data_IF_516904687300
#
_entry.id   IF_516904687300
#
_cell.length_a   1.000
_cell.length_b   1.000
_cell.length_c   1.000
_cell.angle_alpha   90.00
_cell.angle_beta   90.00
_cell.angle_gamma   90.00
#
_symmetry.space_group_name_H-M   'P 1'
#
loop_
_entity.id
_entity.type
_entity.pdbx_description
1 polymer ?
#
# COMPACT_ATOMS: atom_id res chain seq x y z
N UNK A 1 -1.97 7.26 -18.92
CA UNK A 1 -2.26 7.77 -17.55
C UNK A 1 -3.62 7.28 -17.24
N UNK A 2 -4.69 7.77 -17.34
CA UNK A 2 -5.87 7.05 -17.75
C UNK A 2 -6.57 5.64 -16.98
N UNK A 3 -5.98 5.10 -17.36
CA UNK A 3 -5.99 3.42 -17.19
C UNK A 3 -5.66 2.57 -16.28
N UNK A 4 -4.39 3.12 -15.77
CA UNK A 4 -3.37 2.89 -14.61
C UNK A 4 -4.48 3.51 -13.08
N UNK A 5 -5.63 4.25 -13.17
CA UNK A 5 -6.31 5.05 -12.43
C UNK A 5 -7.59 4.70 -12.40
N UNK A 6 -7.96 3.55 -13.67
CA UNK A 6 -9.45 2.87 -13.34
C UNK A 6 -8.74 1.55 -12.82
N UNK A 7 -7.95 0.90 -13.42
CA UNK A 7 -7.18 -0.36 -12.35
C UNK A 7 -6.85 -0.09 -10.98
N UNK A 8 -6.71 1.12 -10.11
CA UNK A 8 -6.06 1.29 -9.05
C UNK A 8 -7.38 1.67 -8.32
N UNK A 9 -8.67 2.37 -8.93
CA UNK A 9 -9.90 3.10 -8.76
C UNK A 9 -11.03 1.39 -8.76
N UNK A 10 -10.57 0.49 -9.97
CA UNK A 10 -11.31 -0.52 -9.47
C UNK A 10 -10.78 -1.81 -7.93
N UNK A 11 -9.51 -1.57 -7.71
CA UNK A 11 -9.09 -2.12 -6.75
C UNK A 11 -9.77 -1.62 -5.92
N UNK A 12 -9.30 -0.62 -5.57
CA UNK A 12 -10.04 0.90 -4.41
C UNK A 12 -11.37 0.33 -4.00
N UNK A 13 -12.31 0.51 -5.52
CA UNK A 13 -13.77 0.12 -4.88
C UNK A 13 -13.67 -1.27 -4.56
N UNK A 14 -13.13 -2.20 -5.51
CA UNK A 14 -13.33 -3.82 -4.34
C UNK A 14 -12.70 -3.81 -3.77
N UNK A 15 -11.83 -3.16 -3.09
CA UNK A 15 -11.25 -2.88 -1.52
C UNK A 15 -12.19 -2.12 -0.99
N UNK A 16 -12.79 -1.18 -0.92
CA UNK A 16 -14.09 -0.12 -0.66
C UNK A 16 -15.76 -0.82 -0.80
N UNK A 17 -15.75 -2.20 -1.56
CA UNK A 17 -16.97 -2.58 -1.92
C UNK A 17 -16.71 -4.44 -0.46
N UNK A 18 -15.48 -4.47 -0.46
CA UNK A 18 -15.21 -5.90 0.41
C UNK A 18 -15.32 -4.40 2.10
N UNK A 19 -14.72 -3.35 1.34
CA UNK A 19 -14.77 -2.17 2.58
C UNK A 19 -16.24 -1.60 3.05
N UNK A 20 -17.52 -2.33 3.50
CA UNK A 20 -18.80 -2.07 4.07
C UNK A 20 -18.39 -1.27 5.13
N UNK A 21 -18.98 0.18 4.82
CA UNK A 21 -18.52 1.40 5.72
C UNK A 21 -17.70 2.09 5.13
N UNK A 22 -17.45 3.54 4.40
CA UNK A 22 -16.32 4.36 4.30
C UNK A 22 -16.28 4.88 6.19
N UNK A 23 -15.22 5.30 6.39
CA UNK A 23 -14.99 5.56 8.09
C UNK A 23 -16.18 6.76 7.89
N UNK A 24 -16.77 7.41 8.95
CA UNK A 24 -17.86 7.97 9.30
C UNK A 24 -16.97 9.50 9.25
N UNK A 25 -16.59 9.88 8.33
CA UNK A 25 -15.43 10.47 8.02
C UNK A 25 -14.67 10.83 6.51
N UNK A 26 -15.25 9.93 5.22
CA UNK A 26 -15.25 9.93 3.94
C UNK A 26 -16.47 10.91 3.58
N UNK A 27 -16.28 11.98 3.94
CA UNK A 27 -17.33 13.27 3.20
C UNK A 27 -17.01 13.19 1.98
N UNK A 28 -17.86 12.35 1.10
CA UNK A 28 -17.75 13.51 -0.57
C UNK A 28 -18.21 15.12 -0.23
N UNK A 29 -17.17 15.36 -0.55
CA UNK A 29 -16.72 17.12 -0.51
C UNK A 29 -17.15 17.18 -2.09
N UNK A 30 -18.29 16.81 -2.15
CA UNK A 30 -18.97 17.50 -3.75
C UNK A 30 -19.71 18.81 -3.11
N UNK A 31 -19.30 19.41 -3.01
CA UNK A 31 -19.71 21.24 -2.84
C UNK A 31 -19.28 21.75 -1.38
N UNK A 32 -18.15 21.88 -1.14
CA UNK A 32 -17.55 22.66 -0.75
C UNK A 32 -16.92 23.55 -1.26
N UNK A 33 -17.51 24.81 -1.65
CA UNK A 33 -16.39 26.07 -2.43
C UNK A 33 -15.15 25.71 -1.58
N UNK A 34 -13.92 25.30 -2.51
CA UNK A 34 -12.54 25.51 -2.21
C UNK A 34 -12.13 26.98 -1.75
N UNK A 35 -12.31 27.59 -0.30
CA UNK A 35 -11.16 28.63 -0.14
C UNK A 35 -9.99 28.01 -0.36
N UNK A 36 -9.08 28.72 -0.62
CA UNK A 36 -7.88 28.72 -0.70
C UNK A 36 -7.50 29.06 0.97
N UNK A 37 -7.23 28.09 1.25
CA UNK A 37 -6.59 27.45 2.59
C UNK A 37 -5.55 27.76 2.31
N UNK A 38 -5.00 29.03 2.50
CA UNK A 38 -3.47 29.49 2.01
C UNK A 38 -2.49 29.38 3.59
N UNK A 39 -2.04 28.19 3.14
CA UNK A 39 -1.35 27.55 4.09
C UNK A 39 -0.34 28.39 4.48
N UNK A 40 -0.35 29.78 5.54
CA UNK A 40 1.27 30.33 5.89
C UNK A 40 2.35 29.75 6.55
N UNK A 41 2.84 28.51 5.55
CA UNK A 41 3.51 28.03 5.83
C UNK A 41 4.50 28.54 6.31
N UNK A 42 5.24 29.45 5.30
CA UNK A 42 6.67 29.83 5.34
C UNK A 42 6.70 31.82 5.28
N UNK A 43 6.99 32.66 6.24
CA UNK A 43 6.62 34.29 5.90
C UNK A 43 7.55 34.73 4.44
N UNK A 44 6.82 35.22 3.74
CA UNK A 44 7.39 35.65 2.00
C UNK A 44 8.91 36.34 2.36
N UNK A 45 9.76 35.42 2.34
CA UNK A 45 11.13 36.24 1.87
C UNK A 45 11.22 35.97 0.76
N UNK A 46 11.67 37.14 -0.17
CA UNK A 46 12.42 36.55 -1.58
C UNK A 46 13.37 35.74 -1.66
N UNK A 47 13.05 34.30 -2.42
CA UNK A 47 13.84 33.09 -2.24
C UNK A 47 15.19 33.84 -3.14
N UNK A 48 16.46 34.01 -2.74
CA UNK A 48 17.29 34.56 -3.36
C UNK A 48 18.13 33.18 -2.38
N UNK A 49 17.99 31.71 -3.34
CA UNK A 49 18.65 30.32 -3.44
C UNK A 49 20.34 30.78 -2.85
N UNK A 50 20.72 30.92 -1.17
CA UNK A 50 22.01 31.12 -0.76
C UNK A 50 22.99 30.79 -1.88
N UNK A 51 24.10 30.87 -2.58
CA UNK A 51 25.30 30.68 -3.48
C UNK A 51 25.60 29.18 -3.09
N UNK A 52 26.00 29.11 -2.11
CA UNK A 52 26.24 27.64 -1.28
C UNK A 52 25.27 26.60 -1.41
N UNK A 53 24.03 26.98 -2.03
CA UNK A 53 22.63 25.58 -2.18
C UNK A 53 22.88 25.69 -3.43
N UNK A 54 23.09 26.50 -4.10
CA UNK A 54 22.86 26.01 -5.57
C UNK A 54 24.18 25.17 -5.69
N UNK A 55 25.30 25.99 -5.42
CA UNK A 55 26.50 25.00 -5.70
C UNK A 55 26.43 23.15 -5.15
N UNK A 56 26.38 22.91 -3.98
CA UNK A 56 25.29 21.81 -3.74
C UNK A 56 24.93 20.99 -4.52
N UNK A 57 23.37 21.73 -4.86
CA UNK A 57 22.74 20.95 -5.46
C UNK A 57 23.10 21.01 -7.22
N UNK A 58 24.53 21.88 -7.95
CA UNK A 58 24.90 21.21 -8.61
C UNK A 58 25.57 19.80 -9.10
N UNK A 59 26.56 19.93 -7.94
CA UNK A 59 27.56 18.98 -7.18
C UNK A 59 26.42 17.41 -7.18
N UNK A 60 25.94 17.50 -6.57
CA UNK A 60 25.17 16.27 -6.32
C UNK A 60 24.18 15.88 -7.19
N UNK A 61 23.88 16.61 -8.27
CA UNK A 61 23.30 16.26 -9.96
C UNK A 61 24.22 15.73 -10.75
N UNK A 62 25.25 16.07 -10.45
CA UNK A 62 26.76 15.37 -11.64
C UNK A 62 27.22 14.42 -11.14
N UNK A 63 26.86 13.77 -9.79
CA UNK A 63 27.21 12.35 -9.50
C UNK A 63 26.51 11.17 -10.32
N UNK A 64 26.82 10.07 -10.06
CA UNK A 64 26.04 8.87 -10.54
C UNK A 64 24.75 8.58 -9.37
N UNK A 65 23.26 8.48 -10.26
CA UNK A 65 22.34 8.05 -9.13
C UNK A 65 21.41 7.47 -9.27
N UNK A 66 22.27 6.16 -9.88
CA UNK A 66 21.46 4.93 -10.33
C UNK A 66 21.29 3.81 -9.10
N UNK A 67 21.96 3.84 -8.24
CA UNK A 67 21.65 3.32 -6.83
C UNK A 67 21.10 1.70 -6.99
N UNK A 68 21.46 0.97 -8.11
CA UNK A 68 21.53 -0.51 -8.84
C UNK A 68 21.57 -1.30 -7.35
N UNK A 69 22.79 -0.95 -6.77
CA UNK A 69 23.19 -2.12 -5.89
C UNK A 69 22.85 -1.88 -4.58
N UNK A 70 22.09 -0.82 -4.18
CA UNK A 70 22.01 0.04 -2.98
C UNK A 70 20.32 -0.81 -2.34
N UNK A 71 20.67 -1.26 -1.12
CA UNK A 71 20.12 -2.09 -0.31
C UNK A 71 18.89 -1.21 0.16
N UNK A 72 17.42 -1.30 -0.32
CA UNK A 72 15.79 -0.52 -0.56
C UNK A 72 15.29 -0.91 0.61
N UNK A 73 15.26 -2.16 1.24
CA UNK A 73 14.74 -3.06 2.10
C UNK A 73 15.19 -2.76 3.71
N UNK A 74 14.64 -1.64 3.87
CA UNK A 74 14.60 -0.89 5.28
C UNK A 74 13.65 -0.05 5.44
N UNK A 75 13.51 0.32 7.19
CA UNK A 75 12.39 1.15 7.33
C UNK A 75 11.08 0.86 6.22
N UNK A 76 10.19 1.31 6.40
CA UNK A 76 8.89 0.97 5.41
C UNK A 76 8.09 1.38 4.27
N UNK A 77 9.66 1.15 3.64
CA UNK A 77 9.66 1.36 2.21
C UNK A 77 8.82 0.02 1.44
N UNK A 78 9.00 -1.34 1.87
CA UNK A 78 8.62 -2.00 0.99
C UNK A 78 7.05 -2.48 1.64
N UNK A 79 6.28 -1.94 2.21
CA UNK A 79 5.17 -2.10 3.17
C UNK A 79 4.46 -2.33 1.57
N UNK A 80 4.34 -1.82 0.43
CA UNK A 80 3.51 -1.70 -0.43
C UNK A 80 3.94 -1.12 -1.45
N UNK A 81 3.64 -2.24 -2.80
CA UNK A 81 4.43 -1.79 -4.21
C UNK A 81 3.46 -0.60 -4.55
N UNK A 82 4.33 0.09 -5.17
CA UNK A 82 3.53 1.43 -6.21
C UNK A 82 4.68 2.16 -7.37
N UNK A 83 3.98 2.12 -8.39
CA UNK A 83 4.16 2.51 -9.66
C UNK A 83 5.26 4.01 -9.27
N UNK A 84 6.49 3.18 -10.63
CA UNK A 84 7.10 4.92 -10.78
C UNK A 84 7.64 5.11 -9.45
N UNK A 85 8.44 3.97 -8.36
CA UNK A 85 8.57 4.46 -7.21
C UNK A 85 10.20 4.78 -7.53
N UNK A 86 10.63 5.84 -6.87
CA UNK A 86 12.51 5.88 -6.80
C UNK A 86 13.07 4.84 -5.76
N UNK A 87 14.67 4.92 -5.74
CA UNK A 87 14.84 4.48 -4.81
C UNK A 87 15.56 5.15 -3.43
N UNK A 88 15.35 4.71 -2.51
CA UNK A 88 14.81 6.07 -1.09
C UNK A 88 16.36 6.51 -0.89
N UNK A 89 17.27 5.98 -1.45
CA UNK A 89 19.00 6.52 -1.38
C UNK A 89 18.89 7.86 -2.12
N UNK A 90 18.11 8.25 -3.57
CA UNK A 90 18.05 9.30 -3.80
C UNK A 90 17.24 10.70 -3.11
N UNK A 91 16.26 10.45 -2.34
CA UNK A 91 16.11 11.25 -1.29
C UNK A 91 16.69 11.48 -0.26
N UNK A 92 17.30 10.23 0.25
CA UNK A 92 17.87 10.50 1.57
C UNK A 92 19.17 11.17 1.25
N UNK A 93 19.73 11.27 0.16
CA UNK A 93 21.11 12.25 -0.41
C UNK A 93 20.95 13.57 -0.17
N UNK A 94 19.39 13.81 -1.03
CA UNK A 94 19.92 15.70 -1.35
C UNK A 94 19.17 15.80 -0.08
N UNK A 95 18.15 15.55 0.72
CA UNK A 95 17.70 15.79 2.13
C UNK A 95 18.90 16.09 3.05
N UNK A 96 19.94 15.02 3.26
CA UNK A 96 20.62 15.14 4.06
C UNK A 96 21.81 16.20 3.63
N UNK A 97 21.99 16.61 1.80
CA UNK A 97 22.81 17.71 1.93
C UNK A 97 22.47 18.90 1.47
N UNK A 98 20.94 19.42 2.10
CA UNK A 98 20.44 20.59 1.20
C UNK A 98 19.37 21.05 1.98
N UNK A 99 19.83 19.99 3.27
CA UNK A 99 18.56 20.34 4.59
C UNK A 99 19.30 20.40 6.08
N UNK A 100 18.86 20.78 6.98
CA UNK A 100 19.56 20.94 8.64
C UNK A 100 17.97 19.94 8.94
N UNK A 101 18.53 19.26 10.31
CA UNK A 101 17.83 18.43 11.30
C UNK A 101 16.24 19.60 11.78
N UNK A 102 15.09 19.18 11.66
CA UNK A 102 14.20 20.17 12.48
C UNK A 102 13.86 20.91 10.43
N UNK A 103 14.30 21.02 9.76
CA UNK A 103 13.95 21.60 8.31
C UNK A 103 12.71 20.93 7.78
N UNK A 104 11.89 22.16 7.41
CA UNK A 104 10.85 21.15 6.45
C UNK A 104 11.18 20.70 5.05
N UNK A 105 11.04 19.79 4.63
CA UNK A 105 10.80 18.68 3.39
C UNK A 105 9.30 18.93 2.86
N UNK A 106 9.27 19.53 1.69
CA UNK A 106 7.81 19.49 0.63
C UNK A 106 8.09 18.33 -0.37
N UNK A 107 7.44 17.70 -0.29
CA UNK A 107 7.04 16.37 -1.81
C UNK A 107 5.55 17.09 -2.20
N UNK A 108 5.49 17.61 -3.56
CA UNK A 108 4.18 18.06 -3.69
C UNK A 108 3.61 17.24 -4.39
N UNK A 109 4.18 15.75 -5.04
CA UNK A 109 3.73 14.29 -5.95
C UNK A 109 4.51 13.35 -4.98
N UNK A 110 4.04 13.43 -3.85
CA UNK A 110 4.84 12.25 -3.23
C UNK A 110 5.01 10.61 -3.02
N UNK A 111 3.83 10.57 -4.30
CA UNK A 111 3.26 9.25 -4.53
C UNK A 111 3.32 7.91 -3.26
N UNK A 112 3.64 7.03 -2.81
CA UNK A 112 4.16 6.12 -1.87
C UNK A 112 4.82 6.37 -0.71
N UNK A 113 5.70 7.74 -0.74
CA UNK A 113 6.06 8.74 0.50
C UNK A 113 7.51 8.06 0.60
N UNK A 114 8.35 7.89 -0.89
CA UNK A 114 9.24 7.38 -0.56
C UNK A 114 10.47 8.41 0.54
N UNK A 115 9.89 10.22 -0.06
CA UNK A 115 10.69 10.88 0.76
C UNK A 115 10.57 11.69 1.97
N UNK A 116 9.12 11.54 2.08
CA UNK A 116 8.52 11.41 3.34
C UNK A 116 9.18 10.47 4.54
N UNK A 117 9.41 9.22 4.27
CA UNK A 117 10.10 8.78 5.47
C UNK A 117 11.27 8.85 5.28
N UNK A 118 12.16 8.99 4.52
CA UNK A 118 13.39 9.50 4.56
C UNK A 118 13.39 10.92 5.20
N UNK A 119 12.87 11.48 4.69
CA UNK A 119 13.11 13.17 5.61
C UNK A 119 12.53 12.98 7.13
N UNK A 120 11.84 11.78 7.59
CA UNK A 120 11.28 11.27 9.21
C UNK A 120 13.02 10.71 9.81
N UNK A 121 13.14 10.09 8.80
CA UNK A 121 14.47 8.95 9.25
C UNK A 121 15.99 9.93 9.32
N UNK A 122 15.53 11.30 8.63
CA UNK A 122 16.52 12.39 8.91
C UNK A 122 16.54 13.39 9.74
N UNK A 123 15.08 13.19 10.49
CA UNK A 123 14.76 14.04 11.37
C UNK A 123 14.29 15.86 11.27
N UNK A 124 14.01 15.68 9.93
CA UNK A 124 13.07 17.08 8.76
C UNK A 124 11.13 16.71 9.44
N UNK A 125 11.11 17.94 9.50
CA UNK A 125 9.48 17.81 8.99
C UNK A 125 9.01 17.42 7.81
N UNK A 126 8.33 15.98 7.23
CA UNK A 126 8.10 15.79 5.82
C UNK A 126 6.63 16.64 6.04
N UNK A 127 6.33 17.01 5.07
CA UNK A 127 5.04 17.89 4.40
C UNK A 127 4.89 17.21 2.87
N UNK A 128 3.81 16.31 2.71
CA UNK A 128 3.22 15.83 1.00
C UNK A 128 2.13 16.10 0.81
N UNK A 129 2.31 16.23 -0.49
CA UNK A 129 0.48 16.03 -1.41
C UNK A 129 0.87 14.80 -2.39
N UNK A 130 -0.53 14.24 -2.62
CA UNK A 130 -0.88 13.76 -3.87
C UNK A 130 -2.55 13.17 -4.32
N UNK A 131 -2.64 13.49 -5.51
CA UNK A 131 -4.12 13.47 -5.62
C UNK A 131 -4.61 11.84 -5.76
N UNK A 132 -3.91 10.75 -5.84
CA UNK A 132 -3.80 9.71 -5.30
C UNK A 132 -4.37 9.11 -4.29
N UNK A 133 -5.26 8.87 -3.80
CA UNK A 133 -6.02 8.35 -2.35
C UNK A 133 -5.06 6.78 -1.61
N UNK A 134 -4.27 6.22 -2.95
CA UNK A 134 -3.66 5.32 -2.22
C UNK A 134 -2.00 5.50 -1.54
N UNK A 135 -1.61 7.10 -2.62
CA UNK A 135 -0.49 7.25 -1.92
C UNK A 135 -1.00 7.72 -0.52
N UNK A 136 -1.51 8.51 -0.44
CA UNK A 136 -2.31 8.89 1.13
C UNK A 136 -2.21 7.89 1.94
N UNK A 137 -2.91 6.57 1.60
CA UNK A 137 -2.97 5.51 2.29
C UNK A 137 -1.98 5.03 2.85
N UNK A 138 -1.36 4.73 2.02
CA UNK A 138 0.07 4.41 2.14
C UNK A 138 1.11 5.17 2.81
N UNK A 139 1.11 6.20 2.50
CA UNK A 139 2.58 7.37 2.96
C UNK A 139 2.03 7.63 4.39
N UNK A 140 0.50 7.54 5.04
CA UNK A 140 0.06 7.32 6.28
C UNK A 140 0.56 6.45 7.40
N UNK A 141 0.77 4.94 6.54
CA UNK A 141 0.62 4.09 6.98
C UNK A 141 2.13 3.85 6.83
N UNK A 142 3.16 4.30 6.18
CA UNK A 142 4.15 4.05 6.26
C UNK A 142 4.99 5.17 7.14
N UNK A 143 4.74 6.26 8.10
CA UNK A 143 4.83 7.21 8.49
C UNK A 143 4.14 6.63 9.76
N UNK A 144 3.21 6.29 10.21
CA UNK A 144 2.99 6.07 11.80
C UNK A 144 3.32 4.94 12.11
N UNK A 145 4.22 5.08 13.53
CA UNK A 145 4.78 4.11 14.73
C UNK A 145 3.21 3.16 15.33
N UNK A 146 3.93 2.04 15.51
CA UNK A 146 2.66 1.11 15.92
C UNK A 146 3.98 0.20 17.19
N UNK A 147 2.88 0.12 17.97
CA UNK A 147 3.35 -1.29 18.99
C UNK A 147 3.40 -2.20 18.41
N UNK A 148 4.60 -2.72 17.65
CA UNK A 148 5.37 -4.72 17.35
C UNK A 148 4.31 -5.30 17.64
N UNK A 149 4.69 -5.10 19.20
CA UNK A 149 3.48 -6.57 19.84
C UNK A 149 1.83 -6.29 19.74
N UNK A 150 1.55 -5.02 19.84
CA UNK A 150 0.35 -5.34 19.85
C UNK A 150 -0.47 -5.07 17.50
N UNK A 151 0.55 -5.21 17.31
CA UNK A 151 0.76 -5.57 15.23
C UNK A 151 0.69 -7.00 16.11
N UNK A 152 1.44 -7.74 16.16
CA UNK A 152 1.87 -9.34 16.08
C UNK A 152 0.48 -9.73 16.95
N UNK A 153 0.01 -9.51 17.91
CA UNK A 153 -1.21 -10.06 19.01
C UNK A 153 -2.45 -9.57 17.73
N UNK A 154 -2.78 -8.72 17.10
CA UNK A 154 -3.91 -8.50 15.87
C UNK A 154 -3.73 -9.24 14.59
N UNK A 155 -2.56 -9.19 14.41
CA UNK A 155 -1.98 -10.21 13.32
C UNK A 155 -2.15 -11.58 13.35
N UNK A 156 -1.64 -12.02 14.10
CA UNK A 156 -2.08 -13.27 15.11
C UNK A 156 -3.38 -14.18 15.31
N UNK A 157 -4.09 -12.81 15.93
CA UNK A 157 -5.72 -13.03 16.32
C UNK A 157 -6.75 -13.44 14.96
N UNK A 158 -5.90 -12.48 13.83
CA UNK A 158 -6.85 -12.47 12.38
C UNK A 158 -6.79 -13.52 12.36
N UNK A 159 -5.38 -13.96 11.89
CA UNK A 159 -5.03 -15.35 11.19
C UNK A 159 -5.92 -16.81 12.18
N UNK A 160 -5.63 -16.34 13.17
CA UNK A 160 -6.61 -17.83 14.16
C UNK A 160 -7.88 -17.45 13.49
N UNK A 161 -8.28 -16.46 13.65
CA UNK A 161 -10.03 -16.42 13.40
C UNK A 161 -10.07 -16.98 12.33
N UNK A 162 -9.58 -16.72 10.93
CA UNK A 162 -9.54 -16.86 9.55
C UNK A 162 -9.43 -18.10 9.44
N UNK A 163 -8.22 -18.75 10.09
CA UNK A 163 -8.37 -20.42 9.81
C UNK A 163 -9.72 -21.14 10.48
N UNK A 164 -10.62 -20.79 11.37
CA UNK A 164 -11.16 -21.19 12.62
C UNK A 164 -12.47 -21.69 11.72
N UNK A 165 -12.71 -20.40 10.54
CA UNK A 165 -14.05 -20.66 9.70
C UNK A 165 -13.87 -21.60 8.97
N UNK A 166 -15.06 -22.57 8.52
CA UNK A 166 -15.41 -23.67 7.67
C UNK A 166 -15.31 -23.55 6.58
N UNK A 167 -15.38 -23.88 5.40
CA UNK A 167 -15.52 -23.88 4.46
C UNK A 167 -17.12 -23.18 3.63
N UNK A 168 -17.92 -23.82 4.22
CA UNK A 168 -19.39 -23.46 4.05
C UNK A 168 -19.45 -21.92 4.96
N UNK A 169 -18.53 -21.82 5.47
CA UNK A 169 -18.62 -20.27 6.32
C UNK A 169 -18.23 -19.29 5.19
N UNK A 170 -17.13 -19.38 4.74
CA UNK A 170 -16.40 -19.05 4.42
C UNK A 170 -17.16 -18.08 2.73
N UNK A 171 -17.48 -19.50 2.30
CA UNK A 171 -18.89 -19.22 0.99
C UNK A 171 -19.91 -18.54 1.41
N UNK A 172 -20.66 -18.32 2.74
CA UNK A 172 -21.86 -17.58 3.15
C UNK A 172 -21.56 -16.39 3.12
N UNK A 173 -20.31 -16.13 4.11
CA UNK A 173 -19.44 -14.73 4.10
C UNK A 173 -18.88 -14.24 2.58
N UNK A 174 -18.84 -15.22 1.44
CA UNK A 174 -18.47 -14.20 0.16
C UNK A 174 -19.81 -14.02 -0.41
N UNK A 175 -20.65 -14.59 -0.39
CA UNK A 175 -22.01 -14.61 -1.03
C UNK A 175 -22.92 -13.45 0.03
N UNK A 176 -22.35 -13.08 1.26
CA UNK A 176 -22.70 -11.68 1.69
C UNK A 176 -22.35 -10.62 1.63
N UNK A 177 -21.21 -10.08 1.48
CA UNK A 177 -19.88 -9.60 0.47
C UNK A 177 -20.55 -9.18 -0.77
N UNK A 178 -20.81 -9.60 -1.59
CA UNK A 178 -21.12 -10.11 -3.07
C UNK A 178 -22.47 -9.03 -3.31
N UNK A 179 -23.71 -8.94 -2.21
CA UNK A 179 -24.99 -8.62 -1.99
C UNK A 179 -24.54 -6.91 -2.38
N UNK A 180 -23.22 -6.09 -1.90
CA UNK A 180 -23.15 -5.03 -1.51
C UNK A 180 -22.11 -4.58 -2.63
N UNK A 181 -21.41 -5.73 -3.73
CA UNK A 181 -20.99 -5.00 -4.93
C UNK A 181 -21.63 -4.53 -6.13
N UNK A 182 -21.22 -3.54 -7.00
CA UNK A 182 -21.68 -2.87 -7.75
C UNK A 182 -21.86 -3.70 -8.77
N UNK A 183 -22.17 -3.52 -10.07
CA UNK A 183 -22.02 -4.58 -11.27
C UNK A 183 -20.92 -4.49 -11.71
N UNK A 184 -19.97 -3.06 -11.67
CA UNK A 184 -18.27 -2.86 -11.91
C UNK A 184 -17.33 -3.66 -11.26
N UNK A 185 -17.70 -3.85 -9.75
CA UNK A 185 -17.09 -4.68 -8.78
C UNK A 185 -17.10 -6.16 -8.64
N UNK A 186 -18.60 -6.44 -9.18
CA UNK A 186 -18.91 -8.05 -9.01
C UNK A 186 -17.64 -8.48 -10.23
N UNK A 187 -17.41 -7.27 -11.48
CA UNK A 187 -17.54 -7.93 -13.06
C UNK A 187 -15.56 -8.21 -12.67
N UNK A 188 -15.03 -7.14 -11.99
CA UNK A 188 -13.45 -6.84 -11.45
C UNK A 188 -13.75 -8.46 -10.59
N UNK A 189 -13.96 -8.43 -9.80
CA UNK A 189 -13.41 -9.83 -8.55
C UNK A 189 -13.47 -10.75 -9.20
N UNK A 190 -14.41 -11.02 -9.95
CA UNK A 190 -14.97 -12.61 -10.45
C UNK A 190 -14.24 -12.91 -11.68
N UNK A 191 -13.10 -11.88 -11.92
CA UNK A 191 -12.57 -12.31 -12.94
C UNK A 191 -10.91 -12.12 -12.94
N UNK A 192 -11.02 -10.98 -11.74
CA UNK A 192 -9.39 -11.76 -11.21
C UNK A 192 -9.19 -12.42 -9.86
N UNK A 193 -9.97 -12.78 -9.19
CA UNK A 193 -9.79 -14.15 -8.13
C UNK A 193 -10.72 -15.04 -8.46
N UNK A 194 -10.37 -16.06 -8.39
CA UNK A 194 -11.30 -17.61 -7.59
C UNK A 194 -11.91 -17.45 -6.98
N UNK A 195 -12.93 -18.53 -6.91
CA UNK A 195 -14.02 -18.31 -5.64
C UNK A 195 -13.52 -18.92 -4.31
N UNK A 196 -12.56 -19.39 -4.09
CA UNK A 196 -11.71 -19.75 -2.87
C UNK A 196 -10.90 -18.52 -2.41
N UNK A 197 -10.20 -18.18 -3.22
CA UNK A 197 -9.53 -16.47 -2.91
C UNK A 197 -10.36 -15.45 -2.38
N UNK A 198 -11.51 -15.30 -3.22
CA UNK A 198 -12.83 -14.27 -3.05
C UNK A 198 -13.33 -14.99 -1.41
N UNK A 199 -13.33 -15.94 -1.17
CA UNK A 199 -13.69 -16.00 0.13
C UNK A 199 -13.03 -16.02 0.91
N UNK A 200 -11.47 -16.41 1.25
CA UNK A 200 -10.56 -15.80 2.10
C UNK A 200 -10.36 -14.73 2.13
N UNK A 201 -10.36 -13.98 0.91
CA UNK A 201 -9.97 -12.41 1.46
C UNK A 201 -11.08 -11.52 2.15
N UNK A 202 -12.68 -12.49 1.83
CA UNK A 202 -13.46 -12.12 2.52
C UNK A 202 -12.95 -11.93 4.47
N UNK A 203 -12.91 -13.17 4.62
CA UNK A 203 -12.50 -13.26 5.90
C UNK A 203 -11.64 -13.06 6.02
N UNK A 204 -10.68 -12.57 5.89
CA UNK A 204 -9.21 -11.54 5.94
C UNK A 204 -10.00 -10.20 6.51
N UNK A 205 -10.57 -9.39 4.97
CA UNK A 205 -11.47 -8.68 5.59
C UNK A 205 -11.93 -8.00 7.02
N UNK A 206 -13.24 -8.71 7.07
CA UNK A 206 -14.17 -9.44 8.12
C UNK A 206 -13.23 -9.28 9.48
N UNK A 207 -12.28 -9.89 9.51
CA UNK A 207 -11.22 -9.61 10.90
C UNK A 207 -10.34 -8.60 11.23
N UNK A 208 -10.07 -8.03 10.13
CA UNK A 208 -9.25 -6.86 10.34
C UNK A 208 -10.59 -5.98 10.52
N UNK A 209 -11.65 -5.64 10.09
CA UNK A 209 -12.50 -4.63 10.34
C UNK A 209 -12.83 -4.96 11.65
N UNK A 210 -12.94 -5.88 12.30
CA UNK A 210 -13.06 -6.56 13.86
C UNK A 210 -11.86 -5.89 14.95
N UNK A 211 -11.14 -5.15 14.25
CA UNK A 211 -10.39 -5.01 14.92
C UNK A 211 -10.79 -3.55 15.84
N UNK A 212 -11.23 -3.81 17.44
CA UNK A 212 -11.40 -2.53 17.97
C UNK A 212 -10.97 -2.05 19.20
N UNK A 213 -10.35 -1.06 19.24
CA UNK A 213 -9.60 -0.59 20.83
C UNK A 213 -10.55 -0.99 21.89
N UNK A 214 -9.82 -1.69 22.97
CA UNK A 214 -10.68 -1.76 24.12
C UNK A 214 -10.16 0.00 25.08
N UNK A 215 -9.17 0.80 23.79
CA UNK A 215 -8.95 1.78 25.31
C UNK A 215 -9.16 3.10 24.10
N UNK A 216 -9.77 3.87 24.46
CA UNK A 216 -10.66 5.26 24.58
C UNK A 216 -9.78 6.49 24.47
N UNK A 217 -8.65 7.06 23.38
CA UNK A 217 -8.00 7.87 23.15
C UNK A 217 -7.77 8.13 21.64
N UNK A 218 -7.84 9.38 21.44
CA UNK A 218 -8.01 9.88 20.37
C UNK A 218 -6.76 9.43 18.93
N UNK A 219 -7.47 9.15 17.72
CA UNK A 219 -7.56 8.58 17.16
C UNK A 219 -6.30 7.30 17.45
N UNK A 220 -7.30 6.42 17.57
CA UNK A 220 -7.57 4.93 17.73
C UNK A 220 -6.64 4.09 17.54
N UNK A 221 -5.88 4.00 18.44
CA UNK A 221 -4.40 2.79 18.28
C UNK A 221 -5.29 1.63 17.27
N UNK A 222 -6.47 1.63 17.29
CA UNK A 222 -7.15 0.31 16.23
C UNK A 222 -7.05 0.73 15.14
N UNK A 223 -7.64 1.85 14.82
CA UNK A 223 -7.60 2.82 13.50
C UNK A 223 -6.45 2.51 12.61
N UNK A 224 -5.39 2.76 13.56
CA UNK A 224 -3.94 2.81 13.13
C UNK A 224 -3.64 1.14 12.61
N UNK A 225 -3.82 0.54 13.54
CA UNK A 225 -3.76 -0.85 12.84
C UNK A 225 -4.63 -1.59 12.15
N UNK A 226 -5.78 -1.25 11.78
CA UNK A 226 -6.43 -1.85 10.58
C UNK A 226 -6.31 -0.79 9.72
N UNK A 227 -5.87 0.04 9.66
CA UNK A 227 -5.04 0.80 8.25
C UNK A 227 -3.52 0.09 7.79
N UNK A 228 -2.80 -0.52 8.84
CA UNK A 228 -1.63 -1.42 8.09
C UNK A 228 -2.16 -2.42 8.04
N UNK A 229 -2.88 -3.46 8.89
CA UNK A 229 -3.77 -4.77 8.33
C UNK A 229 -4.52 -4.53 6.85
N UNK A 230 -5.01 -3.66 6.15
CA UNK A 230 -5.50 -3.05 4.98
C UNK A 230 -4.59 -3.18 3.94
N UNK A 231 -3.26 -2.29 4.32
CA UNK A 231 -2.51 -2.26 3.55
C UNK A 231 -2.08 -3.73 3.31
N UNK A 232 -1.33 -4.20 4.53
CA UNK A 232 -0.94 -5.98 4.35
C UNK A 232 -1.86 -6.26 3.00
N UNK A 233 -3.13 -6.52 3.32
CA UNK A 233 -4.01 -7.08 2.37
C UNK A 233 -3.82 -6.74 1.20
N UNK A 234 -4.15 -5.20 1.08
CA UNK A 234 -4.05 -4.62 -0.13
C UNK A 234 -2.64 -5.39 -1.15
N UNK A 235 -1.42 -5.27 -0.58
CA UNK A 235 0.06 -5.71 -0.68
C UNK A 235 -0.16 -7.14 -1.41
N UNK A 236 -0.78 -7.88 -0.90
CA UNK A 236 -0.70 -9.69 -1.48
C UNK A 236 -1.62 -9.72 -2.37
N UNK A 237 -2.24 -8.61 -3.15
CA UNK A 237 -3.06 -8.36 -4.01
C UNK A 237 -2.62 -8.17 -5.07
N UNK A 238 -1.79 -6.99 -4.95
CA UNK A 238 -0.18 -5.98 -6.00
C UNK A 238 0.69 -6.72 -5.69
N UNK A 239 1.05 -7.74 -6.26
CA UNK A 239 2.05 -8.61 -6.70
C UNK A 239 2.79 -8.44 -7.85
N UNK A 240 4.47 -8.67 -7.90
CA UNK A 240 4.99 -8.53 -8.90
C UNK A 240 5.59 -9.82 -9.73
N UNK A 241 5.47 -11.24 -8.96
CA UNK A 241 5.21 -12.04 -9.56
C UNK A 241 4.64 -13.26 -8.06
N UNK A 242 3.88 -13.91 -8.51
CA UNK A 242 3.12 -15.31 -7.66
C UNK A 242 1.77 -14.39 -7.25
N UNK A 243 1.14 -14.55 -5.87
CA UNK A 243 0.33 -13.76 -4.87
C UNK A 243 -1.09 -14.44 -5.38
N UNK A 244 -2.44 -14.00 -4.75
CA UNK A 244 -3.55 -14.69 -4.83
C UNK A 244 -4.36 -14.39 -5.81
N UNK A 245 -3.59 -13.23 -6.89
CA UNK A 245 -4.56 -12.72 -7.78
C UNK A 245 -4.63 -13.70 -9.26
N UNK A 246 -5.30 -13.69 -10.14
CA UNK A 246 -4.78 -14.46 -11.24
C UNK A 246 -3.97 -13.57 -12.08
N UNK A 247 -3.58 -12.69 -11.98
CA UNK A 247 -2.91 -11.51 -12.82
C UNK A 247 -1.51 -12.09 -12.68
N UNK A 248 -0.54 -11.14 -13.79
CA UNK A 248 0.62 -11.18 -14.10
C UNK A 248 1.03 -9.50 -14.05
N UNK A 249 2.16 -9.45 -13.61
CA UNK A 249 2.73 -8.03 -13.80
C UNK A 249 2.29 -6.92 -13.33
N UNK A 250 1.73 -6.91 -11.29
CA UNK A 250 0.61 -6.56 -11.05
C UNK A 250 1.62 -4.45 -10.39
N UNK A 251 2.90 -4.84 -10.55
CA UNK A 251 3.85 -3.83 -9.50
C UNK A 251 4.14 -2.56 -10.77
N UNK A 252 4.37 -3.15 -12.32
CA UNK A 252 4.63 -2.13 -13.03
C UNK A 252 4.44 -2.07 -14.67
N UNK A 253 3.42 -2.48 -15.21
CA UNK A 253 2.99 -2.59 -16.10
C UNK A 253 1.38 -2.96 -16.11
N UNK A 254 0.49 -3.13 -17.10
CA UNK A 254 -0.58 -3.30 -17.22
C UNK A 254 -1.30 -5.02 -17.08
N UNK A 255 -1.61 -5.11 -15.89
CA UNK A 255 -2.02 -6.35 -16.06
C UNK A 255 -2.32 -7.29 -16.69
N UNK A 256 -2.27 -8.48 -17.06
CA UNK A 256 -2.93 -9.45 -18.00
C UNK A 256 -2.98 -10.73 -17.12
N UNK A 257 -3.90 -11.16 -17.50
CA UNK A 257 -4.94 -12.29 -16.78
C UNK A 257 -3.54 -13.42 -17.08
N UNK A 258 -3.63 -14.46 -16.27
CA UNK A 258 -2.76 -15.55 -16.37
C UNK A 258 -3.61 -16.86 -17.40
N UNK A 259 -2.53 -17.43 -18.18
CA UNK A 259 -3.64 -17.65 -19.45
C UNK A 259 -3.52 -19.39 -19.08
N UNK A 260 -2.45 -20.13 -18.03
CA UNK A 260 -2.69 -21.17 -17.58
C UNK A 260 -2.46 -20.69 -15.98
N UNK A 261 -3.83 -21.25 -15.27
CA UNK A 261 -3.25 -21.52 -13.94
C UNK A 261 -3.13 -22.59 -13.26
N UNK A 262 -2.88 -22.81 -12.20
CA UNK A 262 -2.80 -23.93 -11.08
C UNK A 262 -2.79 -23.56 -9.61
N UNK A 263 -3.35 -24.64 -8.97
CA UNK A 263 -4.22 -24.32 -7.51
C UNK A 263 -2.61 -24.72 -6.98
N UNK A 264 -3.19 -24.74 -5.61
CA UNK A 264 -2.02 -24.53 -4.49
C UNK A 264 -1.39 -25.72 -4.28
N UNK A 265 -2.42 -26.84 -4.93
CA UNK A 265 -1.97 -28.42 -4.62
C UNK A 265 -0.86 -28.66 -6.42
N UNK A 266 -0.67 -27.43 -7.24
CA UNK A 266 -0.39 -28.12 -8.60
C UNK A 266 -1.52 -28.75 -9.09
N UNK A 267 -2.52 -28.71 -9.36
CA UNK A 267 -3.45 -29.07 -10.23
C UNK A 267 -4.04 -27.62 -11.20
N UNK A 268 -4.27 -28.52 -12.16
CA UNK A 268 -4.52 -27.68 -13.63
C UNK A 268 -6.06 -26.68 -13.18
N UNK A 269 -6.34 -25.63 -12.83
CA UNK A 269 -7.76 -24.67 -12.66
C UNK A 269 -8.29 -24.13 -14.30
N UNK A 270 -6.96 -23.48 -14.85
CA UNK A 270 -7.27 -22.91 -16.17
C UNK A 270 -6.42 -23.60 -17.36
N UNK A 271 -6.62 -23.11 -18.32
CA UNK A 271 -5.83 -23.07 -19.80
C UNK A 271 -5.30 -24.64 -20.31
N UNK A 272 -6.19 -25.67 -20.10
CA UNK A 272 -5.52 -27.07 -20.68
C UNK A 272 -5.01 -26.73 -21.78
N UNK A 273 -5.76 -25.95 -23.06
CA UNK A 273 -5.32 -25.76 -24.25
C UNK A 273 -4.46 -25.16 -24.49
N UNK A 274 -3.65 -24.26 -23.88
CA UNK A 274 -2.50 -23.31 -23.97
C UNK A 274 -1.21 -24.48 -23.34
N UNK A 275 -1.56 -25.78 -23.06
CA UNK A 275 -0.56 -26.84 -22.69
C UNK A 275 0.20 -26.79 -24.06
N UNK A 276 -0.14 -27.09 -25.10
CA UNK A 276 0.45 -27.51 -26.81
C UNK A 276 1.54 -26.39 -26.95
N UNK A 277 1.82 -25.45 -26.28
CA UNK A 277 2.51 -24.37 -26.66
C UNK A 277 4.36 -24.79 -26.19
N UNK A 278 5.19 -24.33 -26.77
CA UNK A 278 6.85 -24.40 -25.90
C UNK A 278 6.60 -24.06 -24.67
N UNK A 279 7.30 -25.10 -23.85
CA UNK A 279 7.67 -25.05 -22.43
C UNK A 279 8.65 -23.45 -21.94
N UNK A 280 9.52 -23.09 -22.87
CA UNK A 280 9.79 -21.68 -22.69
C UNK A 280 8.99 -20.52 -22.74
N UNK A 281 7.90 -20.72 -23.13
CA UNK A 281 6.72 -20.22 -22.83
C UNK A 281 5.58 -19.98 -22.33
N UNK A 282 5.55 -21.31 -21.77
CA UNK A 282 4.63 -21.62 -20.74
C UNK A 282 4.97 -20.78 -19.24
N UNK A 283 6.30 -21.07 -18.78
CA UNK A 283 7.11 -20.24 -17.78
C UNK A 283 6.00 -18.46 -17.71
N UNK A 284 5.95 -18.17 -18.74
CA UNK A 284 5.63 -16.40 -18.79
C UNK A 284 4.38 -16.18 -18.91
N UNK A 285 3.18 -16.97 -18.90
CA UNK A 285 1.69 -17.12 -19.08
C UNK A 285 1.27 -17.86 -17.72
N UNK A 286 1.68 -19.05 -17.16
CA UNK A 286 0.97 -19.48 -16.34
C UNK A 286 1.35 -19.10 -14.66
N UNK A 287 0.61 -18.89 -14.24
CA UNK A 287 0.71 -18.89 -12.56
C UNK A 287 -0.15 -20.05 -11.77
N UNK A 288 0.66 -20.10 -10.50
CA UNK A 288 0.48 -20.96 -9.44
C UNK A 288 -0.33 -20.05 -8.20
N UNK A 289 -1.69 -20.49 -8.02
CA UNK A 289 -2.14 -19.65 -6.59
C UNK A 289 -1.53 -19.72 -5.63
N UNK A 290 -1.45 -18.86 -4.48
CA UNK A 290 -1.03 -19.35 -3.76
C UNK A 290 -1.81 -18.78 -2.46
N UNK A 291 -1.61 -19.32 -1.13
CA UNK A 291 -2.66 -19.57 -0.15
C UNK A 291 -3.00 -17.77 0.22
N UNK A 292 -3.61 -17.24 0.42
CA UNK A 292 -4.27 -16.02 0.81
C UNK A 292 -3.49 -15.48 2.76
N UNK A 293 -3.94 -16.77 3.02
CA UNK A 293 -3.36 -16.58 4.78
C UNK A 293 -1.96 -16.45 4.68
N UNK A 294 -1.64 -17.80 4.44
CA UNK A 294 0.29 -17.81 4.09
C UNK A 294 0.99 -16.34 3.73
N UNK A 295 0.44 -16.02 2.22
CA UNK A 295 1.24 -14.69 1.94
C UNK A 295 0.15 -13.28 2.67
N UNK A 296 -0.31 -13.05 3.35
CA UNK A 296 -1.40 -12.33 4.44
C UNK A 296 0.32 -12.29 6.17
N UNK A 297 0.29 -14.37 6.00
CA UNK A 297 1.08 -13.75 7.16
C UNK A 297 2.34 -14.01 7.15
N UNK A 298 3.01 -14.27 5.70
CA UNK A 298 4.30 -13.42 5.73
C UNK A 298 4.76 -12.06 5.49
N UNK A 299 3.64 -11.38 4.50
CA UNK A 299 3.86 -10.06 4.20
C UNK A 299 3.35 -9.23 5.57
N UNK A 300 2.71 -9.54 6.59
CA UNK A 300 2.37 -8.67 7.90
C UNK A 300 3.99 -8.90 8.55
N UNK A 301 4.22 -10.26 8.82
CA UNK A 301 5.70 -10.23 9.43
C UNK A 301 6.55 -10.16 9.21
N UNK A 302 6.62 -9.69 7.88
CA UNK A 302 8.21 -8.76 7.28
C UNK A 302 7.96 -7.10 7.65
N UNK A 303 6.50 -6.78 7.41
CA UNK A 303 6.23 -5.63 7.56
C UNK A 303 6.49 -4.94 8.96
N UNK A 304 5.99 -5.56 9.93
CA UNK A 304 6.28 -6.02 11.58
C UNK A 304 7.72 -5.46 11.93
N UNK A 305 9.18 -6.06 11.06
CA UNK A 305 10.31 -5.96 11.20
C UNK A 305 10.78 -4.42 10.92
N UNK A 306 9.97 -3.84 9.95
CA UNK A 306 10.33 -2.98 9.78
C UNK A 306 9.43 -1.17 9.70
N UNK A 307 8.63 -1.82 10.91
CA UNK A 307 7.39 -0.90 11.50
C UNK A 307 9.00 0.88 12.34
N UNK A 308 8.00 1.83 11.92
CA UNK A 308 8.70 2.72 12.58
C UNK A 308 8.79 3.04 13.83
N UNK A 309 9.60 3.22 15.01
CA UNK A 309 10.06 3.29 16.13
C UNK A 309 8.86 4.47 16.43
N UNK A 310 8.38 4.42 17.67
CA UNK A 310 7.74 5.79 18.45
C UNK A 310 9.18 6.02 19.21
N UNK A 311 8.84 6.80 18.47
CA UNK A 311 10.27 8.08 19.62
C UNK A 311 9.71 9.51 19.80
N UNK A 312 10.62 9.68 21.38
CA UNK A 312 9.70 10.60 22.12
C UNK A 312 9.48 12.14 21.26
N UNK A 313 10.64 12.05 20.35
CA UNK A 313 10.47 13.35 19.56
C UNK A 313 10.01 13.62 17.51
N UNK A 314 9.03 12.45 18.09
CA UNK A 314 8.61 11.89 16.49
C UNK A 314 7.88 12.87 15.73
N UNK A 315 8.40 13.23 15.11
CA UNK A 315 7.64 14.77 13.93
C UNK A 315 6.84 13.99 12.93
N UNK A 316 5.11 14.76 13.62
CA UNK A 316 4.45 13.59 12.95
C UNK A 316 4.29 14.63 11.08
N UNK A 317 3.85 14.24 10.41
CA UNK A 317 4.07 14.23 9.08
C UNK A 317 2.42 14.98 8.89
N UNK A 318 2.93 16.14 7.27
CA UNK A 318 1.42 16.84 7.02
C UNK A 318 1.60 16.01 5.99
N UNK A 319 0.21 15.33 5.76
CA UNK A 319 -0.16 14.56 4.35
C UNK A 319 -1.30 14.73 4.36
N UNK A 320 -1.61 15.29 2.51
CA UNK A 320 -3.06 15.80 2.37
C UNK A 320 -2.87 15.38 1.09
N UNK A 321 -4.63 15.37 0.73
CA UNK A 321 -4.96 15.07 -0.81
C UNK A 321 -4.51 16.74 -1.39
N UNK A 322 -4.24 16.71 -2.27
CA UNK A 322 -3.91 17.81 -3.17
C UNK A 322 -3.10 17.56 -4.29
#
# INVERSE_FOLDING_TARGET
>A
MARKLQWYRHLCNALSALTENPPKGLILLDTLVMQPRQLSLFPRSPAIMPSTIREKLITLLAEDLDFHSANSNYASHQFHSFPAKYPPQLPQKFIAALTEPGDAVLDPMMGSGTTLVEALLAKRQPIGFDTDPLAIRITKVKTTPLDKRKVLEAGNAILTKAHLLSHDQRHLLREEYRQDWDVSTAKFVEYWFDKETQSDLCVLMKEIRRISDESDTQLSSAEALVAFFELVFSAIIITKSGGVSLALDLAHTRPHRAKVIYDMKGDLLWGKEQLHQKHSRLQFISKKLRSVFDEFSDRFHRNVANLPSPEPDYLRPVIEYG
#
